data_IF_405999832145
#
_entry.id   IF_405999832145
#
_cell.length_a   1.000
_cell.length_b   1.000
_cell.length_c   1.000
_cell.angle_alpha   90.00
_cell.angle_beta   90.00
_cell.angle_gamma   90.00
#
_symmetry.space_group_name_H-M   'P 1'
#
loop_
_entity.id
_entity.type
_entity.pdbx_description
1 polymer ?
#
# COMPACT_ATOMS: atom_id res chain seq x y z
N UNK A 1 -13.54 22.28 -5.99
CA UNK A 1 -13.40 20.45 -6.46
C UNK A 1 -14.81 19.88 -6.58
N UNK A 2 -15.53 19.35 -7.54
CA UNK A 2 -16.64 18.90 -7.22
C UNK A 2 -16.13 16.94 -6.72
N UNK A 3 -16.96 16.42 -5.13
CA UNK A 3 -16.60 15.58 -5.15
C UNK A 3 -16.16 14.15 -5.95
N UNK A 4 -16.84 13.96 -6.65
CA UNK A 4 -16.99 13.19 -8.38
C UNK A 4 -15.16 13.04 -8.38
N UNK A 5 -14.73 14.21 -8.94
CA UNK A 5 -13.70 14.45 -9.38
C UNK A 5 -12.61 13.46 -8.09
N UNK A 6 -12.71 13.80 -7.16
CA UNK A 6 -11.35 13.75 -6.03
C UNK A 6 -11.90 12.38 -5.94
N UNK A 7 -13.10 11.72 -6.05
CA UNK A 7 -13.00 10.49 -5.64
C UNK A 7 -12.15 9.34 -6.71
N UNK A 8 -12.07 10.08 -8.04
CA UNK A 8 -11.99 9.63 -9.36
C UNK A 8 -10.12 9.53 -9.42
N UNK A 9 -9.80 10.80 -8.99
CA UNK A 9 -8.52 10.44 -8.61
C UNK A 9 -7.37 9.66 -7.57
N UNK A 10 -8.70 9.89 -6.20
CA UNK A 10 -7.91 9.27 -5.65
C UNK A 10 -7.99 7.64 -5.27
N UNK A 11 -8.85 7.05 -6.16
CA UNK A 11 -8.87 6.00 -6.64
C UNK A 11 -7.71 5.62 -7.58
N UNK A 12 -7.33 6.45 -9.00
CA UNK A 12 -6.21 6.07 -9.87
C UNK A 12 -5.21 6.57 -9.05
N UNK A 13 -4.46 7.16 -8.16
CA UNK A 13 -3.74 7.34 -6.99
C UNK A 13 -3.83 5.85 -6.27
N UNK A 14 -4.45 5.67 -5.71
CA UNK A 14 -4.73 3.77 -4.59
C UNK A 14 -4.30 3.25 -5.82
N UNK A 15 -4.91 2.89 -6.93
CA UNK A 15 -4.41 1.79 -7.48
C UNK A 15 -2.63 1.79 -8.49
N UNK A 16 -2.27 2.76 -8.44
CA UNK A 16 -0.75 3.13 -8.61
C UNK A 16 0.17 3.06 -7.86
N UNK A 17 -0.42 3.45 -6.32
CA UNK A 17 0.03 3.09 -5.47
C UNK A 17 0.63 1.86 -4.84
N UNK A 18 -0.39 1.09 -4.73
CA UNK A 18 -0.98 -0.73 -4.58
C UNK A 18 0.16 -1.19 -5.41
N UNK A 19 -0.32 -0.81 -6.84
CA UNK A 19 1.11 -1.71 -7.92
C UNK A 19 2.25 -1.37 -7.71
N UNK A 20 2.75 -0.65 -7.45
CA UNK A 20 4.25 -0.24 -7.39
C UNK A 20 4.51 -0.95 -5.80
N UNK A 21 3.39 -0.30 -4.64
CA UNK A 21 3.98 -1.51 -3.52
C UNK A 21 4.07 -2.84 -3.39
N UNK A 22 3.09 -3.50 -3.74
CA UNK A 22 3.07 -5.04 -4.76
C UNK A 22 4.05 -5.57 -5.36
N UNK A 23 4.88 -4.40 -6.09
CA UNK A 23 5.84 -5.04 -7.33
C UNK A 23 7.18 -4.92 -6.23
N UNK A 24 7.37 -4.04 -5.31
CA UNK A 24 8.34 -3.72 -4.14
C UNK A 24 8.12 -4.79 -3.16
N UNK A 25 7.44 -4.98 -2.91
CA UNK A 25 7.18 -5.79 -1.30
C UNK A 25 7.76 -7.04 -2.00
N UNK A 26 7.12 -7.69 -3.32
CA UNK A 26 7.57 -8.81 -3.93
C UNK A 26 8.93 -8.97 -4.39
N UNK A 27 9.84 -7.92 -5.21
CA UNK A 27 11.05 -7.99 -5.40
C UNK A 27 11.70 -8.01 -3.88
N UNK A 28 11.42 -7.44 -2.58
CA UNK A 28 12.17 -7.54 -1.37
C UNK A 28 11.73 -8.51 -0.92
N UNK A 29 10.76 -9.74 -0.87
CA UNK A 29 10.52 -10.89 -0.09
C UNK A 29 11.13 -11.69 -0.73
N UNK A 30 11.31 -11.93 -2.77
CA UNK A 30 11.18 -12.64 -3.21
C UNK A 30 13.16 -12.99 -3.30
N UNK A 31 13.46 -11.96 -2.81
CA UNK A 31 15.34 -11.80 -3.29
C UNK A 31 15.79 -12.46 -1.71
N UNK A 32 15.72 -11.13 -0.94
CA UNK A 32 16.65 -11.05 0.43
C UNK A 32 15.94 -12.16 1.53
N UNK A 33 14.65 -11.42 1.49
CA UNK A 33 14.06 -12.37 2.86
C UNK A 33 13.50 -14.22 2.25
N UNK A 34 13.77 -14.26 1.54
CA UNK A 34 13.63 -15.65 1.14
C UNK A 34 14.58 -16.73 1.63
N UNK A 35 15.78 -16.15 1.69
CA UNK A 35 16.96 -16.82 2.08
C UNK A 35 17.13 -16.53 4.04
N UNK A 36 16.28 -15.86 4.34
CA UNK A 36 16.61 -15.17 5.75
C UNK A 36 15.73 -16.07 6.61
N UNK A 37 15.80 -16.57 7.95
CA UNK A 37 15.31 -17.52 9.03
C UNK A 37 13.98 -17.06 9.07
N UNK A 38 12.99 -17.61 9.71
CA UNK A 38 11.54 -17.82 9.31
C UNK A 38 11.18 -16.93 10.16
N UNK A 39 11.70 -15.99 11.63
CA UNK A 39 11.58 -15.20 12.36
C UNK A 39 11.18 -14.07 11.74
N UNK A 40 12.55 -13.84 10.52
CA UNK A 40 12.78 -12.53 9.49
C UNK A 40 11.61 -12.48 8.78
N UNK A 41 11.34 -13.89 8.10
CA UNK A 41 10.21 -13.78 6.97
C UNK A 41 9.31 -13.27 7.88
N UNK A 42 8.42 -14.09 8.90
CA UNK A 42 7.29 -13.86 9.45
C UNK A 42 7.08 -12.02 9.85
N UNK A 43 8.74 -11.59 10.17
CA UNK A 43 8.32 -10.05 11.01
C UNK A 43 8.19 -9.15 9.13
N UNK A 44 8.57 -9.35 8.53
CA UNK A 44 8.88 -9.02 7.30
C UNK A 44 7.25 -9.26 6.45
N UNK A 45 7.04 -10.05 6.23
CA UNK A 45 5.21 -10.34 5.40
C UNK A 45 4.33 -9.79 6.47
N UNK A 46 4.87 -9.92 8.07
CA UNK A 46 3.78 -9.60 8.50
C UNK A 46 3.73 -7.53 8.86
N UNK A 47 4.62 -6.74 8.56
CA UNK A 47 5.25 -5.20 8.67
C UNK A 47 4.92 -5.21 6.99
N UNK A 48 4.99 -5.48 5.96
CA UNK A 48 4.73 -5.71 4.37
C UNK A 48 3.46 -6.24 4.21
N UNK A 49 2.81 -6.74 4.61
CA UNK A 49 1.00 -6.49 4.65
C UNK A 49 0.35 -5.64 5.47
N UNK A 50 0.99 -4.76 6.15
CA UNK A 50 0.04 -3.60 6.69
C UNK A 50 1.09 -2.29 7.03
N UNK A 51 2.15 -2.25 6.13
CA UNK A 51 2.66 -1.03 5.92
C UNK A 51 1.39 -0.17 4.72
N UNK A 52 1.03 -0.66 3.81
CA UNK A 52 0.39 0.47 2.69
C UNK A 52 -0.81 0.23 3.58
N UNK A 53 -1.81 -0.25 4.56
CA UNK A 53 -3.25 0.01 4.91
C UNK A 53 -2.67 1.59 5.76
N UNK A 54 -1.75 2.18 6.08
CA UNK A 54 -1.53 3.42 6.78
C UNK A 54 -1.21 4.58 5.44
N UNK A 55 -1.06 4.26 4.37
CA UNK A 55 -1.07 5.31 3.46
C UNK A 55 -2.30 5.01 2.82
N UNK A 56 -3.14 3.70 2.30
CA UNK A 56 -4.53 3.90 1.95
C UNK A 56 -5.36 4.61 3.06
N UNK A 57 -5.51 4.52 3.98
CA UNK A 57 -6.19 4.80 5.15
C UNK A 57 -6.45 6.63 5.01
N UNK A 58 -5.19 7.00 5.02
CA UNK A 58 -4.79 8.64 4.63
C UNK A 58 -5.86 9.43 3.16
N UNK A 59 -5.34 8.25 1.86
CA UNK A 59 -6.14 8.45 1.24
C UNK A 59 -7.50 8.56 0.57
N UNK A 60 -7.77 7.37 1.75
CA UNK A 60 -9.16 6.92 1.30
C UNK A 60 -10.18 8.41 2.47
N UNK A 61 -9.54 8.84 3.60
CA UNK A 61 -9.64 9.97 4.63
C UNK A 61 -10.14 11.33 3.11
N UNK A 62 -8.76 11.56 2.63
CA UNK A 62 -9.17 12.74 1.91
C UNK A 62 -9.69 12.44 1.18
N UNK A 63 -10.03 11.41 0.40
CA UNK A 63 -11.55 11.49 -1.00
C UNK A 63 -12.35 11.56 -0.25
N UNK A 64 -12.71 10.69 1.32
CA UNK A 64 -14.11 11.01 1.83
C UNK A 64 -14.39 12.73 2.57
N UNK A 65 -13.56 13.63 2.33
CA UNK A 65 -13.53 14.62 3.37
C UNK A 65 -14.40 15.56 2.78
N UNK A 66 -16.03 16.32 3.54
CA UNK A 66 -16.37 17.08 3.03
C UNK A 66 -16.41 18.07 2.77
N UNK A 67 -16.19 18.58 1.45
CA UNK A 67 -15.73 19.95 1.04
C UNK A 67 -17.13 21.19 1.72
#
# INVERSE_FOLDING_TARGET
MRVRSRKLIGTIVLLVFLAVYAWAATAIGGGRIALAPAWAQFAYFLTAGLAWVVPAALLIRWMQRPD
#
